data_IF_730771139702
#
_entry.id   IF_730771139702
#
_cell.length_a   1.000
_cell.length_b   1.000
_cell.length_c   1.000
_cell.angle_alpha   90.00
_cell.angle_beta   90.00
_cell.angle_gamma   90.00
#
_symmetry.space_group_name_H-M   'P 1'
#
loop_
_entity.id
_entity.type
_entity.pdbx_description
1 polymer ?
#
# COMPACT_ATOMS: atom_id res chain seq x y z
N UNK A 1 -10.55 -4.81 -5.00
CA UNK A 1 -9.45 -5.29 -4.06
C UNK A 1 -9.35 -6.70 -3.04
N UNK A 2 -10.70 -7.53 -2.74
CA UNK A 2 -10.96 -9.15 -2.60
C UNK A 2 -10.18 -9.15 -3.51
N UNK A 3 -9.82 -9.58 -4.72
CA UNK A 3 -9.33 -10.80 -5.74
C UNK A 3 -7.91 -10.68 -5.72
N UNK A 4 -7.34 -9.21 -5.81
CA UNK A 4 -5.86 -9.21 -4.97
C UNK A 4 -5.00 -10.03 -4.28
N UNK A 5 -6.22 -9.16 -3.10
CA UNK A 5 -5.42 -9.57 -1.80
C UNK A 5 -5.60 -11.45 -1.43
N UNK A 6 -6.83 -12.01 -2.13
CA UNK A 6 -6.73 -13.47 -2.55
C UNK A 6 -5.59 -14.12 -2.61
N UNK A 7 -5.27 -13.80 -4.33
CA UNK A 7 -3.95 -14.33 -5.15
C UNK A 7 -2.84 -13.56 -4.49
N UNK A 8 -2.71 -13.44 -3.45
CA UNK A 8 -1.36 -13.15 -2.64
C UNK A 8 -1.18 -14.75 -2.02
N UNK A 9 -0.27 -15.37 -2.50
CA UNK A 9 0.06 -16.87 -2.37
C UNK A 9 1.19 -17.09 -0.88
N UNK A 10 1.68 -15.93 -0.29
CA UNK A 10 2.57 -16.02 0.28
C UNK A 10 2.05 -15.96 1.95
N UNK A 11 2.19 -17.31 3.04
CA UNK A 11 1.67 -16.77 4.33
C UNK A 11 2.25 -15.92 4.96
N UNK A 12 2.95 -15.04 5.30
CA UNK A 12 3.61 -14.05 5.72
C UNK A 12 2.84 -12.86 4.98
N UNK A 13 2.37 -12.40 3.83
CA UNK A 13 1.86 -11.29 3.45
C UNK A 13 1.78 -10.32 4.70
N UNK A 14 2.14 -9.19 4.57
CA UNK A 14 1.43 -8.05 5.20
C UNK A 14 0.94 -7.03 4.48
N UNK A 15 -0.33 -6.42 4.56
CA UNK A 15 -0.47 -5.39 3.80
C UNK A 15 -0.70 -4.29 4.37
N UNK A 16 -0.04 -3.14 3.84
CA UNK A 16 0.01 -1.66 4.48
C UNK A 16 -1.15 -1.15 4.13
N UNK A 17 -1.90 -0.18 5.02
CA UNK A 17 -2.73 0.84 4.57
C UNK A 17 -2.38 2.15 4.91
N UNK A 18 -1.99 3.11 3.53
CA UNK A 18 -1.39 4.63 3.88
C UNK A 18 -2.89 4.91 4.44
N UNK A 19 -3.00 5.77 5.67
CA UNK A 19 -4.34 6.29 6.01
C UNK A 19 -4.36 7.39 5.70
N UNK A 20 -5.87 7.87 5.28
CA UNK A 20 -6.03 9.18 4.77
C UNK A 20 -5.70 10.43 5.96
N UNK A 21 -4.98 11.57 4.65
CA UNK A 21 -4.26 12.63 5.41
C UNK A 21 -2.59 12.29 5.92
N UNK A 22 -2.15 11.01 5.82
CA UNK A 22 -0.64 10.50 6.15
C UNK A 22 0.29 11.45 5.24
N UNK A 23 0.82 12.34 5.26
CA UNK A 23 2.30 12.74 5.06
C UNK A 23 3.25 12.23 4.28
N UNK A 24 3.15 12.30 3.35
CA UNK A 24 4.99 11.13 2.62
C UNK A 24 6.07 12.06 2.87
N UNK A 25 7.26 11.35 3.41
CA UNK A 25 8.39 12.16 3.60
C UNK A 25 8.44 12.67 2.20
N UNK A 26 9.51 13.82 2.27
CA UNK A 26 9.45 14.53 0.89
C UNK A 26 10.70 13.42 -0.23
N UNK A 27 11.30 12.32 0.45
CA UNK A 27 12.49 11.65 -0.73
C UNK A 27 11.51 10.90 -1.44
N UNK A 28 9.74 10.67 -0.92
CA UNK A 28 8.61 9.59 -1.36
C UNK A 28 7.81 10.48 -2.31
N UNK A 29 7.62 9.41 -2.78
CA UNK A 29 6.32 10.50 -4.30
C UNK A 29 5.95 9.39 -4.44
N UNK A 30 3.94 9.43 -4.72
CA UNK A 30 3.26 8.75 -5.35
C UNK A 30 3.13 8.83 -6.63
N UNK A 31 3.58 8.02 -7.60
CA UNK A 31 3.23 8.31 -8.98
C UNK A 31 2.24 7.09 -9.51
N UNK A 32 1.13 8.38 -9.95
CA UNK A 32 -0.10 7.27 -10.49
C UNK A 32 0.11 7.04 -12.40
N UNK A 33 0.21 5.74 -12.78
CA UNK A 33 0.60 5.07 -14.24
C UNK A 33 -0.74 5.12 -14.65
N UNK A 34 -1.43 5.88 -15.85
CA UNK A 34 -2.69 6.17 -16.29
C UNK A 34 -3.31 4.32 -16.59
N UNK A 35 -4.83 4.67 -15.82
CA UNK A 35 -5.16 2.95 -16.10
C UNK A 35 -5.09 1.60 -15.16
N UNK A 36 -3.60 1.85 -14.73
CA UNK A 36 -2.96 0.61 -13.97
C UNK A 36 -2.73 0.59 -12.56
N UNK A 37 -1.51 1.59 -11.97
CA UNK A 37 -1.73 0.75 -10.42
C UNK A 37 -0.67 2.43 -10.16
N UNK A 38 -1.22 2.98 -8.60
CA UNK A 38 -0.34 3.56 -8.10
C UNK A 38 1.22 2.69 -7.60
N UNK A 39 2.37 3.52 -7.21
CA UNK A 39 3.15 3.13 -7.40
C UNK A 39 3.94 4.17 -6.12
N UNK A 40 4.61 3.72 -5.16
CA UNK A 40 5.16 4.28 -4.03
C UNK A 40 6.74 4.99 -4.59
N UNK A 41 7.53 5.56 -4.88
CA UNK A 41 8.67 6.06 -5.26
C UNK A 41 9.55 6.87 -5.22
N UNK A 42 11.15 7.02 -5.37
CA UNK A 42 11.82 7.93 -4.92
C UNK A 42 11.55 9.32 -5.49
N UNK A 43 11.81 10.81 -4.93
CA UNK A 43 12.23 11.81 -5.20
C UNK A 43 13.67 12.00 -5.91
N UNK A 44 14.38 11.39 -5.28
CA UNK A 44 16.13 11.56 -5.47
C UNK A 44 16.81 10.47 -5.80
N UNK A 45 17.94 10.31 -6.17
CA UNK A 45 18.60 9.26 -6.08
C UNK A 45 18.99 8.76 -4.87
N UNK A 46 18.92 7.36 -4.37
CA UNK A 46 18.72 7.19 -3.67
C UNK A 46 19.65 5.44 -3.70
N UNK A 47 20.82 4.81 -2.99
CA UNK A 47 20.38 3.28 -3.12
C UNK A 47 19.09 2.38 -2.95
N UNK A 48 19.46 1.11 -3.68
CA UNK A 48 18.68 0.31 -2.74
C UNK A 48 18.03 -0.14 -0.84
N UNK A 49 19.57 -0.16 -1.08
CA UNK A 49 19.53 -0.48 0.52
C UNK A 49 18.99 0.48 2.02
N UNK A 50 19.60 1.96 1.27
CA UNK A 50 18.81 3.47 1.84
C UNK A 50 17.53 3.71 1.53
N UNK A 51 16.90 3.08 0.37
CA UNK A 51 15.41 3.09 -0.19
C UNK A 51 14.89 2.14 0.77
N UNK A 52 15.48 0.87 0.79
CA UNK A 52 14.29 -0.18 1.52
C UNK A 52 14.30 0.52 2.99
N UNK A 53 15.46 0.77 4.13
CA UNK A 53 15.43 1.21 5.10
C UNK A 53 14.36 2.19 5.42
N UNK A 54 14.07 3.51 4.35
CA UNK A 54 13.10 4.38 4.32
C UNK A 54 11.94 3.77 3.82
N UNK A 55 11.67 2.97 3.22
CA UNK A 55 10.52 2.54 3.10
C UNK A 55 9.51 1.65 4.27
N UNK A 56 11.03 0.71 4.74
CA UNK A 56 10.44 0.30 6.14
C UNK A 56 10.17 1.11 7.35
N UNK A 57 11.16 2.17 7.38
CA UNK A 57 10.65 3.16 9.14
C UNK A 57 9.13 3.67 8.31
N UNK A 58 8.71 4.52 7.03
CA UNK A 58 7.83 5.05 6.90
C UNK A 58 6.42 4.03 7.12
N UNK A 59 7.28 2.41 6.41
CA UNK A 59 5.56 1.75 6.34
C UNK A 59 4.98 1.58 7.95
N UNK A 60 6.15 0.91 8.92
CA UNK A 60 6.20 0.61 10.49
C UNK A 60 5.55 1.90 11.07
N UNK A 61 5.95 3.20 10.80
CA UNK A 61 5.11 4.57 11.54
C UNK A 61 4.63 5.19 11.14
N UNK A 62 4.20 4.74 9.78
CA UNK A 62 2.97 5.81 9.39
C UNK A 62 1.85 5.20 8.47
N UNK A 63 1.80 3.89 8.38
CA UNK A 63 0.74 3.04 8.60
C UNK A 63 0.49 2.30 8.69
N UNK A 64 -0.78 1.52 8.47
CA UNK A 64 -1.44 0.13 9.34
C UNK A 64 -1.31 -0.56 8.65
N UNK A 65 -0.30 -1.68 9.59
CA UNK A 65 -0.42 -3.44 9.26
C UNK A 65 -1.60 -4.22 9.23
N UNK A 66 -1.77 -4.91 8.02
CA UNK A 66 -2.88 -6.36 7.98
C UNK A 66 -2.32 -7.47 7.93
N UNK A 67 -2.87 -8.61 8.34
CA UNK A 67 -2.96 -10.13 7.69
C UNK A 67 -3.69 -9.77 6.74
N UNK A 68 -3.77 -10.84 5.94
CA UNK A 68 -4.67 -11.44 4.65
C UNK A 68 -6.15 -10.99 5.56
N UNK A 69 -6.48 -11.65 6.59
CA UNK A 69 -7.88 -12.10 6.96
C UNK A 69 -8.49 -10.91 7.79
N UNK A 70 -7.84 -10.35 8.58
CA UNK A 70 -7.74 -8.67 9.07
C UNK A 70 -8.49 -8.08 8.07
N UNK A 71 -7.52 -8.02 6.90
CA UNK A 71 -8.24 -7.18 5.33
C UNK A 71 -9.05 -7.22 4.93
N UNK A 72 -9.59 -8.91 4.70
CA UNK A 72 -10.65 -9.06 4.30
C UNK A 72 -11.85 -8.99 5.33
N UNK A 73 -12.03 -9.40 6.23
CA UNK A 73 -12.64 -9.30 7.30
C UNK A 73 -13.34 -7.65 7.04
N UNK A 74 -12.01 -6.61 7.13
CA UNK A 74 -12.56 -5.13 7.36
C UNK A 74 -12.81 -4.34 6.49
N UNK A 75 -12.12 -4.97 4.94
CA UNK A 75 -12.38 -4.27 3.46
C UNK A 75 -13.06 -5.05 2.51
N UNK A 76 -13.19 -6.52 2.57
CA UNK A 76 -13.59 -7.46 1.93
C UNK A 76 -15.36 -7.00 1.16
N UNK A 77 -15.70 -6.28 2.13
CA UNK A 77 -16.88 -6.14 1.89
C UNK A 77 -16.80 -5.06 0.65
N UNK A 78 -16.26 -3.96 0.53
CA UNK A 78 -15.81 -2.92 0.48
C UNK A 78 -15.67 -2.84 -1.36
N UNK A 79 -16.36 -2.74 -2.13
CA UNK A 79 -16.47 -2.72 -3.35
C UNK A 79 -18.07 -3.68 -3.93
N UNK A 80 -18.91 -3.81 -3.38
CA UNK A 80 -19.94 -4.17 -3.84
C UNK A 80 -21.20 -3.08 -3.82
N UNK A 81 -21.01 -2.11 -4.04
CA UNK A 81 -21.54 -0.69 -4.39
C UNK A 81 -21.32 -0.01 -6.01
N UNK A 82 -22.09 -1.15 -7.03
CA UNK A 82 -22.13 -0.23 -8.16
C UNK A 82 -22.12 0.84 -8.38
N UNK A 83 -21.47 1.85 -8.12
CA UNK A 83 -21.02 3.37 -8.62
C UNK A 83 -21.54 3.34 -10.41
N UNK A 84 -22.28 3.88 -10.39
CA UNK A 84 -22.60 4.14 -12.18
C UNK A 84 -21.69 5.26 -12.15
N UNK A 85 -20.67 5.54 -13.50
CA UNK A 85 -20.16 6.33 -13.45
C UNK A 85 -20.65 6.61 -14.80
#
# INVERSE_FOLDING_TARGET
MRRIIEGFNHPRTVIFRIPQGTTLPLSLTILHEHTDHYSLQTTKRISLDDLNAEMTRFLVHQCEAYTKEQWLEQYGHVGQTRGRW
#
